data_IF_750278426029
#
_entry.id   IF_750278426029
#
_cell.length_a   1.000
_cell.length_b   1.000
_cell.length_c   1.000
_cell.angle_alpha   90.00
_cell.angle_beta   90.00
_cell.angle_gamma   90.00
#
_symmetry.space_group_name_H-M   'P 1'
#
loop_
_entity.id
_entity.type
_entity.pdbx_description
1 polymer ?
#
# COMPACT_ATOMS: atom_id res chain seq x y z
N UNK A 1 9.68 -3.94 3.33
CA UNK A 1 8.25 -3.23 2.35
C UNK A 1 6.94 -4.11 3.17
N UNK A 2 5.96 -3.09 3.07
CA UNK A 2 4.72 -3.74 3.04
C UNK A 2 3.63 -3.94 2.09
N UNK A 3 2.70 -4.53 1.83
CA UNK A 3 2.01 -4.53 0.53
C UNK A 3 0.34 -4.35 1.30
N UNK A 4 -0.35 -4.06 0.35
CA UNK A 4 -1.56 -4.27 0.30
C UNK A 4 -2.30 -5.42 -0.47
N UNK A 5 -2.96 -6.54 0.47
CA UNK A 5 -3.35 -7.70 -0.28
C UNK A 5 -5.26 -7.50 -0.48
N UNK A 6 -5.49 -7.63 -1.74
CA UNK A 6 -6.59 -8.03 -1.99
C UNK A 6 -7.03 -9.44 -1.27
N UNK A 7 -8.84 -9.56 -0.68
CA UNK A 7 -8.86 -10.00 -0.16
C UNK A 7 -10.41 -10.55 -0.64
N UNK A 8 -10.95 -11.63 -0.82
CA UNK A 8 -11.89 -12.25 -1.01
C UNK A 8 -13.06 -11.62 -1.32
N UNK A 9 -13.52 -10.94 -0.28
CA UNK A 9 -14.81 -9.67 -0.07
C UNK A 9 -14.36 -9.04 -0.45
N UNK A 10 -13.33 -8.37 -1.80
CA UNK A 10 -12.93 -6.93 -1.83
C UNK A 10 -12.62 -6.04 -1.06
N UNK A 11 -12.26 -6.44 0.28
CA UNK A 11 -11.27 -5.68 1.25
C UNK A 11 -9.99 -5.46 1.25
N UNK A 12 -9.41 -4.65 1.92
CA UNK A 12 -7.60 -4.69 1.59
C UNK A 12 -6.79 -4.52 3.18
N UNK A 13 -5.89 -5.55 3.04
CA UNK A 13 -5.56 -5.57 4.10
C UNK A 13 -3.92 -5.59 3.99
N UNK A 14 -3.58 -4.76 5.10
CA UNK A 14 -1.87 -4.71 5.21
C UNK A 14 -1.38 -5.73 5.41
N UNK A 15 -0.02 -6.04 4.94
CA UNK A 15 0.62 -7.72 5.07
C UNK A 15 1.42 -7.23 6.10
N UNK A 16 2.37 -7.95 6.87
CA UNK A 16 3.32 -7.88 7.19
C UNK A 16 4.60 -7.31 7.01
N UNK A 17 5.59 -6.82 7.33
CA UNK A 17 6.98 -6.55 6.38
C UNK A 17 7.48 -7.59 5.56
N UNK A 18 8.06 -7.48 4.86
CA UNK A 18 9.13 -8.22 3.57
C UNK A 18 10.26 -7.67 3.74
N UNK A 19 10.65 -6.76 4.80
CA UNK A 19 12.20 -6.70 5.10
C UNK A 19 12.87 -7.71 4.54
N UNK A 20 14.32 -8.09 4.44
CA UNK A 20 14.96 -8.93 4.61
C UNK A 20 15.06 -10.55 3.81
N UNK A 21 15.34 -11.66 3.84
CA UNK A 21 15.25 -12.49 3.28
C UNK A 21 14.05 -13.82 3.09
N UNK A 22 12.73 -12.69 2.65
CA UNK A 22 11.54 -12.85 2.54
C UNK A 22 10.96 -13.14 1.14
N UNK A 23 10.73 -13.71 0.84
CA UNK A 23 10.23 -13.97 -0.47
C UNK A 23 9.02 -12.75 -0.80
N UNK A 24 9.31 -11.49 -1.73
CA UNK A 24 8.31 -10.65 -1.91
C UNK A 24 7.59 -11.59 -3.21
N UNK A 25 5.85 -11.32 -3.10
CA UNK A 25 5.32 -11.90 -3.79
C UNK A 25 5.26 -10.73 -4.88
N UNK A 26 4.70 -11.35 -6.21
CA UNK A 26 4.48 -10.70 -7.44
C UNK A 26 3.71 -9.62 -6.93
N UNK A 27 3.48 -8.00 -7.13
CA UNK A 27 2.84 -7.19 -6.91
C UNK A 27 2.71 -6.10 -7.66
N UNK A 28 1.59 -5.17 -8.19
CA UNK A 28 1.65 -4.06 -8.30
C UNK A 28 2.05 -2.81 -8.07
N UNK A 29 2.44 -1.72 -8.77
CA UNK A 29 3.12 -0.29 -7.91
C UNK A 29 1.82 0.36 -8.69
N UNK A 30 1.25 1.25 -7.53
CA UNK A 30 0.56 3.15 -7.64
C UNK A 30 1.29 3.87 -8.03
N UNK A 31 1.51 4.55 -9.15
CA UNK A 31 2.28 5.28 -9.28
C UNK A 31 0.87 6.68 -9.02
N UNK A 32 1.37 7.49 -8.11
CA UNK A 32 0.52 8.15 -7.85
C UNK A 32 0.40 9.93 -7.78
N UNK A 33 -0.66 10.12 -8.48
CA UNK A 33 -1.09 11.76 -8.29
C UNK A 33 -1.35 12.10 -6.51
N UNK A 34 -0.89 12.87 -5.66
CA UNK A 34 -1.23 13.56 -4.23
C UNK A 34 -2.59 14.47 -4.62
N UNK A 35 -3.36 14.65 -3.07
CA UNK A 35 -4.39 15.40 -3.40
C UNK A 35 -3.55 16.44 -3.21
N UNK A 36 -4.70 17.81 -2.99
CA UNK A 36 -3.86 19.06 -2.52
C UNK A 36 -3.84 19.31 -1.11
N UNK A 37 -4.11 18.11 -0.32
CA UNK A 37 -4.27 18.01 1.32
C UNK A 37 -3.88 16.40 1.27
N UNK A 38 -3.09 16.43 2.26
CA UNK A 38 -2.02 15.48 2.14
C UNK A 38 -2.74 14.46 3.53
N UNK A 39 -4.33 15.29 3.88
CA UNK A 39 -5.22 15.03 4.98
C UNK A 39 -6.49 14.06 4.47
N UNK A 40 -6.19 14.37 2.97
CA UNK A 40 -6.87 13.33 2.04
C UNK A 40 -6.34 12.07 1.83
N UNK A 41 -5.10 11.51 2.04
CA UNK A 41 -4.60 10.47 1.83
C UNK A 41 -4.74 9.57 2.75
N UNK A 42 -4.94 8.52 2.34
CA UNK A 42 -4.77 7.20 3.28
C UNK A 42 -3.31 6.94 4.22
N UNK A 43 -3.09 7.27 5.15
CA UNK A 43 -1.84 6.84 6.09
C UNK A 43 -1.83 5.12 6.58
N UNK A 44 -0.86 5.20 6.46
CA UNK A 44 -0.25 3.95 7.20
C UNK A 44 -1.47 3.23 8.38
N UNK A 45 -1.33 4.33 9.51
CA UNK A 45 -2.17 4.66 10.87
C UNK A 45 -4.05 4.06 10.21
N UNK A 46 -3.98 4.79 9.25
CA UNK A 46 -5.55 4.57 8.84
C UNK A 46 -5.81 3.27 8.17
N UNK A 47 -5.01 2.81 7.62
CA UNK A 47 -4.99 1.18 7.33
C UNK A 47 -4.94 0.50 8.55
N UNK A 48 -4.11 0.35 9.45
CA UNK A 48 -3.63 -0.06 10.94
C UNK A 48 -5.21 0.34 11.72
N UNK A 49 -6.15 1.36 11.80
CA UNK A 49 -6.94 1.58 12.59
C UNK A 49 -8.40 1.89 12.00
N UNK A 50 -8.47 0.77 10.56
CA UNK A 50 -9.85 1.04 9.73
C UNK A 50 -10.55 2.71 9.59
N UNK A 51 -9.67 3.60 9.59
CA UNK A 51 -10.07 4.93 9.08
C UNK A 51 -10.11 4.79 7.84
N UNK A 52 -9.41 3.93 7.07
CA UNK A 52 -9.34 4.32 5.96
C UNK A 52 -10.20 4.47 4.75
N UNK A 53 -11.71 3.93 5.01
CA UNK A 53 -12.57 4.30 4.53
C UNK A 53 -13.11 5.29 4.39
N UNK A 54 -12.46 6.36 5.38
CA UNK A 54 -12.77 7.46 5.33
C UNK A 54 -12.22 9.04 4.63
N UNK A 55 -10.95 8.62 3.97
CA UNK A 55 -10.40 9.59 3.80
C UNK A 55 -10.90 9.35 1.95
N UNK A 56 -10.86 10.64 1.45
CA UNK A 56 -11.13 10.75 -0.44
C UNK A 56 -10.24 9.94 -0.61
N UNK A 57 -8.96 9.57 -0.33
CA UNK A 57 -8.30 9.06 -1.77
C UNK A 57 -8.52 7.06 -1.59
N UNK A 58 -9.18 6.92 -0.41
CA UNK A 58 -9.74 5.42 -0.58
C UNK A 58 -9.91 4.79 -2.14
N UNK A 59 -10.67 5.67 -2.70
CA UNK A 59 -11.42 5.50 -3.92
C UNK A 59 -9.74 4.87 -4.99
N UNK A 60 -8.45 5.31 -4.71
CA UNK A 60 -7.61 5.58 -5.33
C UNK A 60 -7.19 3.89 -5.05
N UNK A 61 -7.18 3.53 -3.96
CA UNK A 61 -6.81 2.27 -3.21
C UNK A 61 -7.59 1.45 -4.28
N UNK A 62 -8.88 1.78 -3.57
CA UNK A 62 -9.69 0.36 -4.34
C UNK A 62 -10.07 -0.16 -6.25
N UNK A 63 -9.64 1.37 -6.47
CA UNK A 63 -9.61 1.56 -7.89
C UNK A 63 -7.82 0.53 -8.41
N UNK A 64 -6.80 0.43 -7.86
CA UNK A 64 -5.65 0.12 -7.77
C UNK A 64 -5.46 -1.25 -7.52
N UNK A 65 -6.19 -1.66 -6.73
CA UNK A 65 -6.59 -2.94 -6.13
C UNK A 65 -7.25 -3.64 -7.31
N UNK A 66 -8.38 -3.60 -7.17
CA UNK A 66 -9.21 -3.81 -8.53
C UNK A 66 -8.12 -4.23 -9.84
N UNK A 67 -7.51 -2.52 -10.27
CA UNK A 67 -6.47 -3.27 -11.31
C UNK A 67 -5.39 -4.53 -11.39
N UNK A 68 -4.96 -4.28 -10.25
CA UNK A 68 -4.08 -5.53 -9.85
C UNK A 68 -4.70 -6.69 -9.64
N UNK A 69 -5.94 -7.05 -9.41
CA UNK A 69 -6.42 -8.30 -9.41
C UNK A 69 -7.05 -8.71 -11.07
N UNK A 70 -7.73 -7.68 -11.49
CA UNK A 70 -7.77 -7.84 -13.24
C UNK A 70 -6.55 -8.26 -14.31
N UNK A 71 -4.82 -8.03 -12.99
CA UNK A 71 -3.47 -8.18 -13.88
C UNK A 71 -3.22 -9.25 -13.39
N UNK A 72 -3.78 -10.08 -12.24
CA UNK A 72 -3.32 -11.47 -11.73
C UNK A 72 -3.04 -11.29 -10.93
N UNK A 73 -2.55 -10.03 -10.42
CA UNK A 73 -2.12 -9.69 -9.07
C UNK A 73 -2.84 -9.77 -7.53
N UNK A 74 -2.25 -10.38 -6.93
CA UNK A 74 -3.25 -9.94 -5.68
C UNK A 74 -2.79 -9.05 -4.56
N UNK A 75 -1.37 -8.81 -4.58
CA UNK A 75 -1.03 -7.76 -4.00
C UNK A 75 -0.24 -6.15 -4.71
N UNK A 76 -0.29 -5.36 -3.90
CA UNK A 76 -0.34 -3.84 -4.44
C UNK A 76 0.34 -3.09 -3.64
N UNK A 77 1.36 -2.10 -3.95
CA UNK A 77 2.20 -1.24 -3.51
C UNK A 77 1.46 0.44 -3.35
N UNK A 78 1.28 0.81 -2.39
CA UNK A 78 0.80 2.34 -1.95
C UNK A 78 1.63 3.04 -1.39
N UNK A 79 2.57 4.49 -1.75
CA UNK A 79 3.69 5.16 -1.03
C UNK A 79 3.01 5.66 0.61
N UNK A 80 1.83 5.88 0.36
CA UNK A 80 1.01 6.84 1.05
C UNK A 80 0.51 5.89 2.47
N UNK A 81 0.31 4.74 2.24
CA UNK A 81 0.11 3.80 3.37
C UNK A 81 0.94 2.34 3.55
N UNK A 82 1.59 2.10 2.45
CA UNK A 82 2.77 0.68 2.75
C UNK A 82 3.98 1.06 3.49
N UNK A 83 3.96 2.70 3.89
CA UNK A 83 5.36 2.52 4.59
C UNK A 83 5.37 3.64 5.74
N UNK A 84 5.38 3.39 6.95
CA UNK A 84 5.27 3.50 7.91
C UNK A 84 6.11 5.03 8.07
N UNK A 85 5.66 6.24 7.59
CA UNK A 85 6.42 7.60 7.62
C UNK A 85 7.25 8.07 8.91
N UNK A 86 6.66 7.99 10.19
CA UNK A 86 7.78 7.85 11.71
C UNK A 86 9.07 7.58 11.60
N UNK A 87 9.14 6.18 10.54
CA UNK A 87 9.97 5.43 10.72
C UNK A 87 10.83 5.33 9.80
N UNK A 88 12.06 6.84 9.26
CA UNK A 88 12.77 7.38 8.30
C UNK A 88 13.83 6.25 7.97
N UNK A 89 14.06 5.51 8.99
CA UNK A 89 15.28 3.93 8.48
C UNK A 89 14.61 3.01 7.81
N UNK A 90 13.10 3.32 7.71
CA UNK A 90 12.11 2.22 6.67
C UNK A 90 12.37 2.78 5.40
N UNK A 91 12.21 4.00 5.47
CA UNK A 91 12.25 4.75 4.23
C UNK A 91 13.02 3.74 3.05
N UNK A 92 14.50 4.62 3.68
CA UNK A 92 15.56 4.19 2.46
C UNK A 92 15.37 2.29 1.94
N UNK A 93 15.26 1.38 2.92
CA UNK A 93 15.32 0.17 3.01
C UNK A 93 14.12 -0.48 1.99
N UNK A 94 12.84 0.23 2.13
CA UNK A 94 11.77 -0.46 1.69
C UNK A 94 11.93 0.47 0.28
N UNK A 95 12.81 1.62 -0.08
CA UNK A 95 12.78 2.08 -1.82
C UNK A 95 13.24 1.29 -2.65
N UNK A 96 14.62 0.58 -1.65
CA UNK A 96 15.97 -0.45 -2.57
C UNK A 96 15.41 -1.58 -2.42
N UNK A 97 14.34 -1.87 -1.72
CA UNK A 97 13.49 -3.34 -1.93
C UNK A 97 12.44 -3.60 -2.86
N UNK A 98 12.28 -2.15 -3.63
CA UNK A 98 11.24 -2.27 -4.93
C UNK A 98 11.53 -3.00 -6.46
N UNK A 99 13.04 -2.37 -6.37
CA UNK A 99 13.81 -2.47 -7.43
C UNK A 99 14.87 -3.52 -7.20
N UNK A 100 14.88 -4.13 -6.05
CA UNK A 100 15.90 -5.57 -6.02
C UNK A 100 14.78 -6.63 -5.88
#
# INVERSE_FOLDING_TARGET
MRLLECQDDASFRLTEDFIGDRVIPPYAILSHTWSQDDEDEVSYNDMQQGTALRKPSYSKIQFSGKQALLDGLRYFWVDTCSIDRPNCSELTEVVNSMFN
#
